data_IF_686488762865
#
_entry.id   IF_686488762865
#
_cell.length_a   1.000
_cell.length_b   1.000
_cell.length_c   1.000
_cell.angle_alpha   90.00
_cell.angle_beta   90.00
_cell.angle_gamma   90.00
#
_symmetry.space_group_name_H-M   'P 1'
#
loop_
_entity.id
_entity.type
_entity.pdbx_description
1 polymer ?
#
# COMPACT_ATOMS: atom_id res chain seq x y z
N UNK A 1 30.40 62.49 -3.50
CA UNK A 1 29.39 61.34 -4.01
C UNK A 1 29.04 60.67 -4.67
N UNK A 2 30.14 61.14 -6.02
CA UNK A 2 29.59 59.97 -7.56
C UNK A 2 30.23 59.29 -7.94
N UNK A 3 31.33 58.58 -6.68
CA UNK A 3 31.68 57.18 -6.67
C UNK A 3 30.50 56.14 -5.87
N UNK A 4 30.29 56.51 -5.15
CA UNK A 4 29.22 55.97 -4.23
C UNK A 4 28.21 55.29 -5.16
N UNK A 5 27.87 56.56 -6.18
CA UNK A 5 26.09 56.39 -6.69
C UNK A 5 26.76 55.33 -7.98
N UNK A 6 27.51 55.30 -8.72
CA UNK A 6 27.94 54.83 -9.86
C UNK A 6 28.72 53.27 -9.22
N UNK A 7 28.87 52.83 -8.20
CA UNK A 7 28.87 50.97 -7.41
C UNK A 7 27.50 50.75 -7.31
N UNK A 8 26.55 51.97 -6.62
CA UNK A 8 25.21 51.26 -6.40
C UNK A 8 24.50 50.85 -7.65
N UNK A 9 24.54 51.75 -8.46
CA UNK A 9 23.89 51.43 -10.13
C UNK A 9 24.34 50.53 -10.36
N UNK A 10 25.77 49.69 -10.60
CA UNK A 10 26.45 48.76 -10.91
C UNK A 10 25.88 47.72 -10.27
N UNK A 11 25.22 47.28 -8.97
CA UNK A 11 24.93 46.24 -7.55
C UNK A 11 23.56 46.01 -8.33
N UNK A 12 23.18 47.24 -8.48
CA UNK A 12 21.36 47.05 -8.69
C UNK A 12 21.06 46.18 -9.97
N UNK A 13 21.36 46.53 -11.02
CA UNK A 13 21.52 46.16 -12.33
C UNK A 13 21.53 44.57 -12.48
N UNK A 14 22.25 43.87 -11.75
CA UNK A 14 22.59 42.53 -12.22
C UNK A 14 21.42 41.83 -10.64
N UNK A 15 21.36 42.13 -10.16
CA UNK A 15 20.35 41.90 -8.62
C UNK A 15 18.48 42.01 -9.71
N UNK A 16 18.52 42.95 -10.36
CA UNK A 16 16.91 43.40 -10.96
C UNK A 16 17.11 42.27 -11.93
N UNK A 17 17.99 41.86 -13.04
CA UNK A 17 18.52 40.83 -13.97
C UNK A 17 18.41 39.59 -13.59
N UNK A 18 18.52 39.24 -12.34
CA UNK A 18 18.25 37.81 -11.35
C UNK A 18 17.14 37.73 -11.21
N UNK A 19 16.38 38.38 -10.80
CA UNK A 19 14.85 38.50 -10.38
C UNK A 19 14.18 37.77 -11.76
N UNK A 20 14.53 38.68 -12.94
CA UNK A 20 13.96 37.99 -14.08
C UNK A 20 13.59 36.66 -14.67
N UNK A 21 14.85 35.37 -14.28
CA UNK A 21 15.08 34.48 -14.54
C UNK A 21 14.73 33.35 -13.06
N UNK A 22 13.97 33.82 -12.31
CA UNK A 22 12.66 33.01 -11.83
C UNK A 22 11.86 32.60 -12.70
N UNK A 23 11.70 30.99 -12.91
CA UNK A 23 10.66 31.07 -13.96
C UNK A 23 9.00 31.50 -12.79
N UNK A 24 8.57 32.66 -12.74
CA UNK A 24 7.20 32.56 -11.90
C UNK A 24 6.12 31.94 -12.33
N UNK A 25 6.71 30.16 -12.65
CA UNK A 25 5.49 29.14 -11.91
C UNK A 25 4.38 29.61 -11.21
N UNK A 26 3.17 29.49 -11.78
CA UNK A 26 1.82 30.10 -10.67
C UNK A 26 2.15 28.64 -9.75
N UNK A 27 2.78 28.98 -8.85
CA UNK A 27 2.88 28.34 -7.59
C UNK A 27 1.02 27.33 -7.32
N UNK A 28 1.18 26.22 -8.10
CA UNK A 28 -0.25 25.54 -7.81
C UNK A 28 -0.62 25.19 -6.93
N UNK A 29 -1.52 25.19 -6.18
CA UNK A 29 -1.97 25.15 -4.31
C UNK A 29 -2.48 23.33 -4.88
N UNK A 30 -1.86 22.52 -3.95
CA UNK A 30 -2.51 21.33 -4.18
C UNK A 30 -3.70 20.58 -3.63
N UNK A 31 -4.27 20.24 -4.93
CA UNK A 31 -6.04 20.24 -4.80
C UNK A 31 -5.83 18.26 -4.36
N UNK A 32 -7.18 18.34 -3.66
CA UNK A 32 -7.98 17.54 -3.82
C UNK A 32 -8.36 16.78 -4.65
N UNK A 33 -7.98 15.43 -5.24
CA UNK A 33 -9.29 15.51 -6.78
C UNK A 33 -10.16 14.12 -6.53
N UNK A 34 -9.80 13.48 -5.28
CA UNK A 34 -10.63 12.04 -4.93
C UNK A 34 -11.72 11.90 -5.07
N UNK A 35 -12.45 12.91 -5.01
CA UNK A 35 -14.09 13.10 -6.15
C UNK A 35 -14.20 13.02 -7.12
N UNK A 36 -13.17 12.59 -7.69
CA UNK A 36 -13.36 12.45 -9.45
C UNK A 36 -12.76 11.05 -9.75
N UNK A 37 -12.39 10.56 -8.96
CA UNK A 37 -11.50 9.09 -8.96
C UNK A 37 -12.38 8.26 -8.90
N UNK A 38 -12.32 7.30 -9.42
CA UNK A 38 -13.20 6.10 -9.42
C UNK A 38 -12.33 4.94 -9.32
N UNK A 39 -13.10 4.17 -8.03
CA UNK A 39 -11.90 2.71 -8.16
C UNK A 39 -12.35 1.18 -7.76
N UNK A 40 -11.82 0.49 -8.63
CA UNK A 40 -12.36 -1.08 -9.23
C UNK A 40 -11.56 -1.63 -8.98
N UNK A 41 -11.80 -3.52 -8.42
CA UNK A 41 -11.04 -4.55 -8.40
C UNK A 41 -10.66 -4.29 -7.26
N UNK A 42 -11.00 -3.41 -6.13
CA UNK A 42 -10.09 -3.08 -4.29
C UNK A 42 -10.29 -4.61 -4.21
N UNK A 43 -9.55 -5.07 -3.52
CA UNK A 43 -9.34 -6.24 -2.41
C UNK A 43 -8.42 -6.56 -1.68
N UNK A 44 -8.43 -7.53 -0.35
CA UNK A 44 -7.42 -7.94 0.35
C UNK A 44 -7.23 -9.65 -0.37
N UNK A 45 -5.71 -10.01 -0.26
CA UNK A 45 -5.44 -11.09 -0.45
C UNK A 45 -4.01 -10.99 0.34
N UNK A 46 -4.04 -12.74 0.25
CA UNK A 46 -2.85 -13.15 1.07
C UNK A 46 -1.64 -13.05 0.25
N UNK A 47 -0.31 -12.69 0.39
CA UNK A 47 0.60 -12.17 -0.03
C UNK A 47 1.10 -13.56 -0.80
N UNK A 48 1.33 -14.14 -0.18
CA UNK A 48 2.29 -15.77 -0.68
C UNK A 48 1.46 -16.71 -1.49
N UNK A 49 0.02 -16.77 -1.35
CA UNK A 49 -0.89 -17.76 -2.66
C UNK A 49 -1.48 -16.94 -3.53
N UNK A 50 -1.90 -15.02 -2.87
CA UNK A 50 -2.94 -15.03 -3.95
C UNK A 50 -4.26 -15.25 -3.58
N UNK A 51 -4.33 -15.90 -2.65
CA UNK A 51 -6.10 -15.97 -1.93
C UNK A 51 -6.71 -14.65 -1.51
N UNK A 52 -7.55 -14.80 -1.61
CA UNK A 52 -8.73 -13.74 -1.57
C UNK A 52 -10.37 -14.35 -0.39
N UNK A 53 -9.72 -15.75 -0.32
CA UNK A 53 -10.96 -16.42 0.74
C UNK A 53 -10.15 -17.43 1.64
N UNK A 54 -9.51 -17.85 1.40
CA UNK A 54 -8.98 -19.00 2.16
C UNK A 54 -7.50 -19.68 2.13
N UNK A 55 -6.63 -19.94 3.55
CA UNK A 55 -5.61 -19.88 3.50
C UNK A 55 -4.97 -21.42 5.02
N UNK A 56 -4.71 -21.92 4.55
CA UNK A 56 -3.81 -22.82 5.59
C UNK A 56 -2.61 -22.73 6.59
N UNK A 57 -2.87 -22.27 7.36
CA UNK A 57 -1.74 -21.83 8.65
C UNK A 57 -0.87 -22.97 9.75
N UNK A 58 0.42 -22.52 9.56
CA UNK A 58 0.90 -23.62 11.24
C UNK A 58 0.18 -23.32 12.25
N UNK A 59 0.13 -24.09 13.15
CA UNK A 59 -0.36 -23.81 14.47
C UNK A 59 1.20 -22.21 15.15
N UNK A 60 2.29 -22.60 14.58
CA UNK A 60 2.96 -21.73 15.37
C UNK A 60 2.66 -19.93 15.18
N UNK A 61 2.07 -19.95 13.40
CA UNK A 61 1.88 -19.02 12.53
C UNK A 61 1.32 -17.26 13.58
N UNK A 62 1.88 -16.67 13.99
CA UNK A 62 1.28 -15.47 14.52
C UNK A 62 0.78 -14.21 13.42
N UNK A 63 1.67 -14.43 12.54
CA UNK A 63 1.44 -13.13 11.15
C UNK A 63 0.83 -13.69 10.26
N UNK A 64 0.10 -13.20 9.02
CA UNK A 64 0.13 -13.32 7.90
C UNK A 64 0.76 -12.19 7.12
N UNK A 65 1.03 -11.95 6.08
CA UNK A 65 1.55 -10.82 5.07
C UNK A 65 -0.18 -11.14 4.52
N UNK A 66 -0.38 -9.75 3.74
CA UNK A 66 -1.65 -9.23 2.65
C UNK A 66 -0.65 -8.14 1.75
N UNK A 67 -2.28 -8.48 1.27
CA UNK A 67 -1.98 -6.89 0.44
C UNK A 67 -2.84 -6.40 -0.07
N UNK A 68 -3.31 -5.11 0.36
CA UNK A 68 -4.17 -4.20 -0.37
C UNK A 68 -4.25 -3.52 -1.51
N UNK A 69 -5.01 -4.03 -2.48
CA UNK A 69 -4.71 -3.64 -4.07
C UNK A 69 -6.41 -3.39 -4.68
N UNK A 70 -6.04 -2.91 -5.62
CA UNK A 70 -7.11 -1.89 -6.46
C UNK A 70 -6.58 -1.21 -8.02
N UNK A 71 -7.67 -0.94 -8.56
CA UNK A 71 -7.62 -0.10 -9.63
C UNK A 71 -8.06 1.38 -9.67
N UNK A 72 -7.40 2.57 -9.89
CA UNK A 72 -7.96 3.86 -10.21
C UNK A 72 -8.43 4.43 -11.53
N UNK A 73 -8.99 5.01 -11.67
CA UNK A 73 -9.68 5.97 -13.04
C UNK A 73 -9.78 7.27 -12.45
N UNK A 74 -9.76 7.67 -13.28
CA UNK A 74 -10.53 9.26 -13.85
C UNK A 74 -11.16 9.65 -15.11
N UNK A 75 -12.49 8.57 -15.18
CA UNK A 75 -13.59 9.50 -16.23
C UNK A 75 -14.07 10.50 -16.30
N UNK A 76 -13.67 11.15 -17.88
CA UNK A 76 -13.69 12.37 -17.93
C UNK A 76 -13.16 13.85 -17.51
N UNK A 77 -12.16 13.16 -16.80
CA UNK A 77 -10.92 14.41 -16.48
C UNK A 77 -10.45 15.07 -17.78
N UNK A 78 -10.61 15.97 -18.49
CA UNK A 78 -9.94 16.93 -19.44
C UNK A 78 -8.40 17.24 -19.41
N UNK A 79 -7.76 16.99 -20.35
CA UNK A 79 -6.12 17.61 -20.16
C UNK A 79 -6.17 18.60 -19.80
N UNK A 80 -5.09 18.32 -18.56
CA UNK A 80 -4.32 19.60 -17.61
C UNK A 80 -5.69 20.07 -16.64
N UNK A 81 -6.67 19.46 -16.45
CA UNK A 81 -7.22 19.63 -15.22
C UNK A 81 -6.81 19.43 -14.35
N UNK A 82 -6.05 17.53 -13.97
CA UNK A 82 -5.09 17.52 -12.49
C UNK A 82 -3.84 17.70 -13.29
N UNK A 83 -3.15 18.74 -11.84
CA UNK A 83 -2.01 19.48 -12.06
C UNK A 83 -0.67 18.25 -10.97
N UNK A 84 0.51 18.48 -11.68
CA UNK A 84 1.56 18.04 -10.69
C UNK A 84 1.45 18.69 -9.17
N UNK A 85 1.24 17.91 -8.17
CA UNK A 85 0.72 18.14 -7.00
C UNK A 85 -0.24 17.61 -6.34
N UNK A 86 -1.80 17.80 -7.55
CA UNK A 86 -2.96 17.31 -6.64
C UNK A 86 -2.75 15.90 -6.48
N UNK A 87 -3.89 15.67 -5.70
CA UNK A 87 -3.41 14.18 -4.90
C UNK A 87 -5.14 13.63 -4.86
N UNK A 88 -5.04 12.19 -4.43
CA UNK A 88 -6.61 11.66 -4.10
C UNK A 88 -5.83 10.38 -3.11
N UNK A 89 -7.37 10.14 -2.43
CA UNK A 89 -7.34 9.41 -0.86
C UNK A 89 -7.61 7.67 -1.60
N UNK A 90 -7.15 7.00 -1.20
CA UNK A 90 -7.94 5.78 -1.15
C UNK A 90 -8.06 5.13 0.31
N UNK A 91 -9.13 4.90 1.24
CA UNK A 91 -9.44 4.56 2.12
C UNK A 91 -9.08 3.03 1.94
N UNK A 92 -8.24 2.11 3.18
CA UNK A 92 -7.90 1.00 3.25
C UNK A 92 -9.19 0.65 4.48
N UNK A 93 -9.36 -0.46 4.94
CA UNK A 93 -10.10 -0.98 5.85
C UNK A 93 -9.10 -0.92 7.37
N UNK A 94 -10.37 -0.59 7.99
CA UNK A 94 -10.06 0.23 9.81
C UNK A 94 -9.17 -1.12 10.22
N UNK A 95 -9.73 -2.55 10.46
CA UNK A 95 -9.22 -3.80 10.23
C UNK A 95 -7.93 -4.33 9.98
N UNK A 96 -7.22 -3.48 8.85
CA UNK A 96 -6.09 -3.68 7.77
C UNK A 96 -5.01 -3.01 8.60
N UNK A 97 -3.82 -3.75 9.03
CA UNK A 97 -2.45 -3.66 9.71
C UNK A 97 -1.26 -2.85 8.54
N UNK A 98 -1.54 -2.16 7.78
CA UNK A 98 -1.01 -1.14 6.76
C UNK A 98 0.45 -1.50 7.06
N UNK A 99 1.54 -1.39 6.21
CA UNK A 99 2.85 -1.55 6.31
C UNK A 99 3.11 0.56 5.61
N UNK A 100 3.59 1.05 6.65
CA UNK A 100 4.00 3.02 6.24
C UNK A 100 4.84 2.25 4.98
N UNK A 101 4.90 3.49 4.08
CA UNK A 101 6.00 3.23 2.88
C UNK A 101 5.69 4.13 1.92
N UNK A 102 6.57 4.39 0.76
CA UNK A 102 6.58 4.95 -0.41
C UNK A 102 6.44 4.19 -1.76
N UNK A 103 5.52 4.39 -2.50
CA UNK A 103 5.54 3.44 -3.58
C UNK A 103 5.31 4.20 -4.93
N UNK A 104 5.76 3.86 -6.07
CA UNK A 104 5.91 4.44 -7.27
C UNK A 104 4.24 4.20 -7.86
N UNK A 105 4.00 5.74 -8.05
CA UNK A 105 2.37 5.58 -9.08
C UNK A 105 2.81 5.42 -9.95
N UNK A 106 2.66 4.76 -10.93
CA UNK A 106 2.75 3.97 -12.27
C UNK A 106 1.28 4.18 -13.05
N UNK A 107 1.50 4.79 -14.24
CA UNK A 107 0.51 5.14 -15.39
C UNK A 107 0.41 3.63 -16.30
N UNK A 108 -1.20 2.88 -16.09
CA UNK A 108 -1.35 1.15 -16.49
C UNK A 108 -1.15 1.80 -18.26
N UNK A 109 -1.16 2.85 -18.98
CA UNK A 109 -1.06 2.87 -20.46
C UNK A 109 0.48 3.07 -20.86
N UNK A 110 1.14 3.75 -20.22
CA UNK A 110 2.20 4.08 -20.58
C UNK A 110 3.47 3.69 -19.69
N UNK A 111 3.49 2.67 -19.00
CA UNK A 111 3.98 2.41 -17.92
C UNK A 111 5.16 3.49 -17.03
N UNK A 112 4.82 4.57 -17.36
CA UNK A 112 5.66 5.61 -16.71
C UNK A 112 5.11 6.02 -15.40
N UNK A 113 6.42 6.43 -14.52
CA UNK A 113 5.53 6.99 -13.44
C UNK A 113 5.23 8.38 -13.26
N UNK A 114 4.27 8.40 -13.11
CA UNK A 114 3.33 9.45 -13.01
C UNK A 114 3.05 10.34 -11.10
N UNK A 115 3.62 9.68 -10.42
CA UNK A 115 3.40 10.55 -8.61
C UNK A 115 3.84 9.27 -7.82
N UNK A 116 3.77 9.54 -6.54
CA UNK A 116 4.08 8.43 -5.54
C UNK A 116 2.65 8.28 -4.42
N UNK A 117 3.05 6.88 -4.02
CA UNK A 117 1.77 6.85 -3.10
C UNK A 117 2.52 6.46 -2.05
N UNK A 118 2.07 7.33 -0.86
CA UNK A 118 1.88 7.57 0.43
C UNK A 118 1.35 6.59 1.46
N UNK A 119 2.01 5.64 1.25
CA UNK A 119 0.99 4.61 3.13
C UNK A 119 1.05 5.33 4.18
N UNK A 120 0.32 5.31 4.31
CA UNK A 120 -0.42 5.94 5.92
C UNK A 120 -1.29 5.45 6.89
N UNK A 121 -0.32 4.37 7.65
CA UNK A 121 -1.05 3.37 8.49
C UNK A 121 -1.33 4.16 9.57
N UNK A 122 -1.33 4.87 10.66
CA UNK A 122 -2.20 5.64 11.44
C UNK A 122 -3.39 6.16 11.16
N UNK A 123 -3.52 6.69 9.65
CA UNK A 123 -4.78 6.86 8.86
C UNK A 123 -5.35 6.06 8.36
N UNK A 124 -5.34 4.80 8.29
CA UNK A 124 -6.14 3.46 7.32
C UNK A 124 -5.89 4.14 5.77
N UNK A 125 -5.02 4.70 5.48
CA UNK A 125 -5.40 5.53 4.05
C UNK A 125 -3.97 5.58 2.95
N UNK A 126 -4.11 5.53 2.26
CA UNK A 126 -3.11 5.67 0.68
C UNK A 126 -3.57 7.06 0.25
N UNK A 127 -2.08 7.97 -0.12
CA UNK A 127 -2.56 9.47 -0.55
C UNK A 127 -1.35 9.07 -1.85
N UNK A 128 -2.15 9.43 -2.67
CA UNK A 128 -1.86 9.34 -4.40
C UNK A 128 -1.27 10.77 -5.02
N UNK A 129 0.23 11.09 -4.95
CA UNK A 129 0.23 12.61 -4.99
C UNK A 129 0.73 12.70 -6.71
N UNK A 130 0.65 13.31 -7.92
CA UNK A 130 0.72 13.73 -8.88
C UNK A 130 2.00 14.33 -9.35
N UNK A 131 2.85 14.14 -10.26
CA UNK A 131 4.01 14.79 -10.55
C UNK A 131 3.91 15.42 -12.10
N UNK A 132 5.09 16.00 -12.38
CA UNK A 132 4.90 16.51 -13.65
C UNK A 132 4.47 15.86 -14.73
N UNK A 133 4.16 14.07 -14.97
CA UNK A 133 3.85 13.65 -15.77
C UNK A 133 2.35 13.02 -16.01
N UNK A 134 1.76 14.06 -15.46
CA UNK A 134 0.11 13.71 -15.25
C UNK A 134 -0.38 14.76 -16.44
N UNK A 135 0.67 15.88 -16.84
CA UNK A 135 0.40 17.16 -17.28
C UNK A 135 0.32 16.40 -18.77
N UNK A 136 -0.99 16.98 -19.48
CA UNK A 136 -1.88 16.69 -20.54
C UNK A 136 -2.69 15.58 -20.90
N UNK A 137 -2.13 14.83 -19.68
CA UNK A 137 -2.64 13.56 -19.54
C UNK A 137 -4.50 13.23 -19.57
N UNK A 138 -5.34 12.44 -20.63
CA UNK A 138 -6.23 12.20 -20.85
C UNK A 138 -6.60 10.82 -20.13
N UNK A 139 -7.97 10.26 -19.49
CA UNK A 139 -8.01 9.07 -19.12
C UNK A 139 -6.70 8.54 -18.26
N UNK A 140 -6.49 9.37 -16.94
CA UNK A 140 -5.34 8.61 -16.61
C UNK A 140 -6.40 7.70 -15.30
N UNK A 141 -5.50 6.40 -15.10
CA UNK A 141 -5.61 5.08 -14.29
C UNK A 141 -4.19 4.35 -14.19
N UNK A 142 -4.69 3.32 -13.31
CA UNK A 142 -3.22 2.60 -12.51
C UNK A 142 -3.94 2.03 -11.59
N UNK A 143 -3.08 1.28 -11.18
CA UNK A 143 -3.55 0.31 -10.15
C UNK A 143 -2.27 0.73 -8.80
N UNK A 144 -2.42 -0.03 -7.75
CA UNK A 144 -1.93 0.03 -6.61
C UNK A 144 -1.48 -1.31 -5.83
N UNK A 145 -0.71 -1.71 -5.15
CA UNK A 145 -0.67 -2.89 -4.55
C UNK A 145 0.23 -2.26 -2.74
N UNK A 146 -0.43 -2.07 -1.84
CA UNK A 146 0.26 -1.71 -0.34
C UNK A 146 0.84 -3.15 0.35
N UNK A 147 1.03 -3.46 1.11
CA UNK A 147 1.48 -4.66 2.37
C UNK A 147 0.94 -4.48 3.07
N UNK A 148 0.55 -4.81 3.60
CA UNK A 148 -0.42 -5.03 5.18
C UNK A 148 -0.60 -6.75 5.83
N UNK A 149 -0.44 -6.62 7.48
CA UNK A 149 -0.37 -7.81 7.89
C UNK A 149 -1.89 -8.23 8.50
N UNK A 150 -1.95 -9.30 8.75
CA UNK A 150 -2.75 -9.71 10.01
C UNK A 150 -1.91 -10.68 11.14
N UNK A 151 -2.63 -10.55 12.04
CA UNK A 151 -2.56 -11.13 13.19
C UNK A 151 -3.47 -12.59 13.04
N UNK A 152 -3.14 -13.87 13.35
CA UNK A 152 -3.70 -15.09 13.43
C UNK A 152 -3.68 -15.88 14.98
N UNK A 153 -2.35 -15.75 15.58
CA UNK A 153 -2.12 -16.07 16.66
C UNK A 153 -2.32 -17.64 16.80
N UNK A 154 -1.48 -18.21 15.61
CA UNK A 154 -2.25 -19.93 15.33
C UNK A 154 -3.71 -20.35 15.25
N UNK A 155 -5.09 -19.34 15.36
CA UNK A 155 -6.09 -19.67 15.99
C UNK A 155 -7.08 -20.02 14.50
N UNK A 156 -7.90 -20.48 14.24
CA UNK A 156 -8.47 -20.78 13.01
C UNK A 156 -10.08 -19.44 13.18
N UNK A 157 -9.62 -18.38 12.02
CA UNK A 157 -10.83 -17.81 12.15
C UNK A 157 -11.36 -16.80 11.11
N UNK A 158 -12.07 -16.34 10.27
CA UNK A 158 -12.72 -15.35 9.31
C UNK A 158 -12.39 -14.00 9.59
N UNK A 159 -11.73 -13.16 8.88
CA UNK A 159 -11.47 -12.27 9.07
C UNK A 159 -12.23 -10.94 7.84
N UNK A 160 -13.18 -10.41 8.11
CA UNK A 160 -14.28 -9.44 6.89
C UNK A 160 -13.18 -7.97 7.23
N UNK A 161 -13.09 -7.74 6.39
CA UNK A 161 -12.42 -6.32 5.44
C UNK A 161 -13.61 -5.42 4.66
N UNK A 162 -13.58 -4.57 5.33
CA UNK A 162 -14.89 -3.40 4.46
C UNK A 162 -14.19 -2.54 4.17
N UNK A 163 -14.25 -2.90 2.13
CA UNK A 163 -13.38 -1.71 1.88
C UNK A 163 -14.24 -0.96 1.15
N UNK A 164 -13.60 0.51 0.51
CA UNK A 164 -14.14 1.47 0.23
C UNK A 164 -15.30 1.55 -0.74
N UNK A 165 -16.49 1.82 -0.47
CA UNK A 165 -18.31 1.62 -1.50
C UNK A 165 -18.67 0.34 -0.92
N UNK A 166 -18.68 -0.10 0.96
CA UNK A 166 -19.19 -0.91 1.26
C UNK A 166 -18.77 -2.54 1.21
N UNK A 167 -18.61 -2.86 -0.21
CA UNK A 167 -18.14 -3.91 -0.84
C UNK A 167 -17.26 -4.85 0.57
N UNK A 168 -16.96 -5.76 0.89
CA UNK A 168 -16.78 -7.01 1.57
C UNK A 168 -15.58 -7.60 0.86
N UNK A 169 -14.54 -7.84 1.39
CA UNK A 169 -13.42 -9.23 1.33
C UNK A 169 -13.61 -9.82 3.10
N UNK A 170 -13.43 -11.41 2.70
CA UNK A 170 -13.70 -11.99 3.75
C UNK A 170 -12.20 -13.20 3.77
N UNK A 171 -11.62 -13.22 4.59
CA UNK A 171 -10.50 -14.30 4.49
C UNK A 171 -10.76 -15.36 5.54
N UNK A 172 -10.74 -16.70 5.27
CA UNK A 172 -10.64 -17.50 7.07
C UNK A 172 -8.77 -17.97 6.24
N UNK A 173 -8.41 -17.79 7.79
CA UNK A 173 -6.68 -18.63 8.07
C UNK A 173 -7.82 -19.75 8.72
N UNK A 174 -7.36 -20.69 8.35
CA UNK A 174 -7.45 -22.43 9.16
C UNK A 174 -5.90 -22.68 9.47
N UNK A 175 -5.97 -23.23 10.70
CA UNK A 175 -4.64 -23.56 11.12
C UNK A 175 -4.90 -25.34 10.94
N UNK A 176 -3.72 -25.46 10.46
CA UNK A 176 -3.40 -27.13 10.41
C UNK A 176 -3.43 -27.93 11.85
N UNK A 177 -4.45 -28.49 11.42
CA UNK A 177 -4.29 -30.26 13.06
C UNK A 177 -3.46 -30.68 12.46
N UNK A 178 -1.91 -30.89 12.89
CA UNK A 178 -1.59 -32.02 12.87
C UNK A 178 -2.39 -33.50 13.59
N UNK A 179 -2.40 -34.28 12.31
CA UNK A 179 -3.07 -35.92 13.62
C UNK A 179 -2.17 -35.85 15.01
N UNK A 180 -2.98 -36.29 16.12
CA UNK A 180 -2.26 -37.11 16.75
C UNK A 180 -1.59 -38.26 16.54
N UNK A 181 -0.49 -38.25 16.70
CA UNK A 181 0.39 -39.48 16.66
C UNK A 181 -0.03 -40.09 17.55
N UNK A 182 -0.64 -41.91 17.41
CA UNK A 182 -0.95 -42.50 18.16
C UNK A 182 -0.02 -42.83 19.26
N UNK A 183 0.97 -42.12 19.53
CA UNK A 183 2.39 -42.96 20.28
C UNK A 183 2.52 -42.08 21.44
N UNK A 184 1.81 -40.85 21.47
CA UNK A 184 1.47 -40.04 22.81
C UNK A 184 0.95 -40.78 24.28
N UNK A 185 1.27 -41.90 24.61
CA UNK A 185 0.52 -42.17 25.23
C UNK A 185 1.00 -43.92 25.79
N UNK A 186 1.46 -44.63 24.93
CA UNK A 186 1.79 -46.20 25.28
C UNK A 186 3.48 -46.17 24.99
N UNK A 187 3.77 -45.62 25.98
CA UNK A 187 4.94 -46.67 26.09
C UNK A 187 4.48 -47.94 26.72
N UNK A 188 3.99 -48.82 25.97
CA UNK A 188 4.34 -49.99 26.57
C UNK A 188 5.75 -50.11 26.95
N UNK A 189 6.04 -50.53 27.16
CA UNK A 189 6.76 -51.48 28.31
C UNK A 189 7.19 -52.62 28.77
N UNK A 190 6.89 -53.42 27.23
CA UNK A 190 7.01 -55.15 27.35
C UNK A 190 7.99 -55.05 28.48
N UNK A 191 8.62 -55.10 29.82
CA UNK A 191 9.23 -55.83 30.56
C UNK A 191 9.20 -57.18 29.92
N UNK A 192 10.49 -57.75 29.52
CA UNK A 192 11.09 -58.98 28.78
C UNK A 192 10.46 -60.08 30.88
N UNK A 193 9.95 -60.42 30.80
CA UNK A 193 9.61 -61.55 31.77
C UNK A 193 10.76 -62.26 31.26
N UNK A 194 12.15 -62.36 32.02
CA UNK A 194 13.39 -63.16 32.12
C UNK A 194 12.39 -64.20 32.92
N UNK A 195 11.91 -65.62 31.96
CA UNK A 195 11.80 -66.80 32.54
C UNK A 195 13.36 -67.59 33.05
N UNK A 196 13.72 -67.91 34.51
CA UNK A 196 14.74 -68.38 34.64
C UNK A 196 14.29 -69.81 34.85
N UNK A 197 14.37 -70.69 33.81
CA UNK A 197 13.60 -72.15 34.31
C UNK A 197 14.29 -72.55 33.13
N UNK A 198 15.86 -73.29 32.86
CA UNK A 198 16.44 -74.39 32.37
C UNK A 198 17.06 -74.72 32.98
N UNK A 199 17.31 -76.62 32.94
CA UNK A 199 18.16 -77.36 34.08
C UNK A 199 19.63 -76.82 33.74
#
# INVERSE_FOLDING_TARGET
MDKLKKVLGFLVFPLLLLLMFFPTGEAHAATDVTDKAQFENLKVTVAETGSDSHIIIGPSTKTVELKYSGDFSFPGVQANEIKPGDYFIVKAPENLDLEDGTLDLIDSNSNTKMGTVQVEKANHRLVFTFNEAVQGKQHIRGSFTATAKQTVEGVTKTVTYILPGGSKSEITFEVKKYPKTPHEGELVFKSGINDPKLP
#
